data_IF_276539470035
#
_entry.id   IF_276539470035
#
_cell.length_a   1.000
_cell.length_b   1.000
_cell.length_c   1.000
_cell.angle_alpha   90.00
_cell.angle_beta   90.00
_cell.angle_gamma   90.00
#
_symmetry.space_group_name_H-M   'P 1'
#
loop_
_entity.id
_entity.type
_entity.pdbx_description
1 polymer ?
#
# COMPACT_ATOMS: atom_id res chain seq x y z
N UNK A 1 22.07 19.98 -4.69
CA UNK A 1 20.29 19.12 -4.99
C UNK A 1 19.79 19.50 -3.34
N UNK A 2 18.37 20.12 -3.26
CA UNK A 2 17.97 19.68 -2.25
C UNK A 2 17.82 18.13 -1.88
N UNK A 3 17.74 17.73 -0.06
CA UNK A 3 18.30 16.75 0.03
C UNK A 3 17.10 16.43 1.30
N UNK A 4 16.34 15.35 0.68
CA UNK A 4 15.31 15.05 1.97
C UNK A 4 15.47 13.90 2.80
N UNK A 5 15.57 13.96 3.90
CA UNK A 5 15.21 12.30 4.26
C UNK A 5 13.91 12.13 5.00
N UNK A 6 13.86 11.09 4.45
CA UNK A 6 12.53 10.31 4.67
C UNK A 6 12.74 9.12 5.23
N UNK A 7 11.60 8.80 6.59
CA UNK A 7 11.70 7.83 7.35
C UNK A 7 10.91 6.18 6.37
N UNK A 8 11.55 5.27 5.49
CA UNK A 8 10.73 4.30 5.00
C UNK A 8 10.79 3.15 5.57
N UNK A 9 9.77 2.39 6.05
CA UNK A 9 9.98 0.78 6.76
C UNK A 9 10.95 1.14 8.02
N UNK A 10 10.99 2.15 8.88
CA UNK A 10 12.02 2.22 9.78
C UNK A 10 12.97 2.69 9.58
N UNK A 11 13.03 2.72 8.27
CA UNK A 11 15.19 3.06 8.18
C UNK A 11 15.00 4.42 7.62
N UNK A 12 15.73 5.56 7.96
CA UNK A 12 16.29 7.06 7.45
C UNK A 12 17.06 6.32 5.90
N UNK A 13 16.23 7.34 4.94
CA UNK A 13 16.70 7.27 3.54
C UNK A 13 16.48 8.65 2.87
N UNK A 14 17.90 8.97 2.20
CA UNK A 14 18.03 10.05 1.55
C UNK A 14 17.70 10.49 -0.05
N UNK A 15 17.39 11.37 0.29
CA UNK A 15 16.51 11.35 -1.18
C UNK A 15 16.89 12.75 -1.82
N UNK A 16 17.31 12.85 -3.00
CA UNK A 16 17.92 14.59 -4.08
C UNK A 16 17.35 14.39 -5.00
N UNK A 17 16.54 15.66 -4.99
CA UNK A 17 15.28 16.12 -5.81
C UNK A 17 15.31 17.63 -5.95
N UNK A 18 15.64 18.03 -7.17
CA UNK A 18 15.79 19.42 -7.29
C UNK A 18 14.22 20.31 -6.73
N UNK A 19 12.72 19.58 -7.07
CA UNK A 19 11.55 19.07 -7.38
C UNK A 19 10.95 19.04 -6.11
N UNK A 20 10.40 19.94 -4.83
CA UNK A 20 9.93 19.50 -3.51
C UNK A 20 8.77 18.97 -3.77
N UNK A 21 7.90 19.31 -5.02
CA UNK A 21 6.91 18.66 -5.20
C UNK A 21 6.90 17.21 -5.89
N UNK A 22 7.98 16.35 -6.59
CA UNK A 22 8.30 15.84 -6.75
C UNK A 22 7.61 13.67 -5.93
N UNK A 23 6.52 13.42 -6.55
CA UNK A 23 5.64 12.72 -5.90
C UNK A 23 6.38 11.60 -5.32
N UNK A 24 5.97 11.63 -3.93
CA UNK A 24 6.66 10.05 -3.20
C UNK A 24 6.81 8.78 -3.86
N UNK A 25 6.03 8.39 -4.78
CA UNK A 25 6.04 7.28 -5.79
C UNK A 25 7.47 7.59 -6.39
N UNK A 26 8.09 8.34 -7.15
CA UNK A 26 9.31 8.35 -7.62
C UNK A 26 10.36 8.04 -6.91
N UNK A 27 10.34 8.72 -5.54
CA UNK A 27 11.36 8.60 -4.68
C UNK A 27 11.45 7.24 -4.18
N UNK A 28 10.16 6.81 -4.06
CA UNK A 28 9.82 5.29 -3.27
C UNK A 28 10.43 4.33 -4.43
N UNK A 29 10.47 4.23 -5.03
CA UNK A 29 11.06 3.66 -6.58
C UNK A 29 12.15 3.29 -6.61
N UNK A 30 12.59 4.91 -7.28
CA UNK A 30 14.32 5.30 -6.78
C UNK A 30 15.08 4.40 -5.56
N UNK A 31 14.34 4.43 -4.63
CA UNK A 31 15.20 3.44 -3.33
C UNK A 31 14.77 1.92 -3.59
N UNK A 32 14.43 1.34 -5.15
CA UNK A 32 14.35 0.09 -5.11
C UNK A 32 12.56 -0.44 -4.71
N UNK A 33 11.94 0.39 -4.26
CA UNK A 33 10.92 -0.04 -3.37
C UNK A 33 9.84 -0.52 -4.61
N UNK A 34 9.90 -1.43 -5.31
CA UNK A 34 9.33 -1.72 -6.17
C UNK A 34 7.67 -2.67 -5.89
N UNK A 35 7.39 -2.61 -5.32
CA UNK A 35 6.05 -3.01 -4.90
C UNK A 35 5.12 -1.82 -4.92
N UNK A 36 5.71 -0.47 -4.69
CA UNK A 36 4.79 0.44 -5.21
C UNK A 36 4.57 0.88 -6.67
N UNK A 37 3.26 0.78 -7.17
CA UNK A 37 3.54 0.94 -8.68
C UNK A 37 2.32 1.96 -9.56
N UNK A 38 3.44 2.66 -10.23
CA UNK A 38 2.78 3.62 -11.07
C UNK A 38 1.58 3.32 -11.89
N UNK A 39 0.18 3.70 -12.06
CA UNK A 39 -0.90 3.46 -12.60
C UNK A 39 -1.62 4.68 -13.43
N UNK A 40 -2.46 5.09 -12.65
CA UNK A 40 -3.04 6.31 -13.11
C UNK A 40 -2.00 7.26 -13.11
N UNK A 41 -1.71 7.83 -12.24
CA UNK A 41 -0.48 9.32 -11.55
C UNK A 41 -1.88 10.09 -11.05
N UNK A 42 -3.14 10.08 -11.22
CA UNK A 42 -4.06 10.82 -10.70
C UNK A 42 -4.64 10.02 -9.76
N UNK A 43 -4.18 9.58 -8.29
CA UNK A 43 -5.05 9.08 -7.18
C UNK A 43 -5.94 8.28 -7.58
N UNK A 44 -6.42 8.06 -8.62
CA UNK A 44 -7.80 7.24 -8.63
C UNK A 44 -7.60 5.42 -8.59
N UNK A 45 -5.97 5.07 -9.24
CA UNK A 45 -6.09 3.67 -8.99
C UNK A 45 -6.05 2.90 -7.96
N UNK A 46 -5.48 3.52 -6.76
CA UNK A 46 -4.36 2.78 -5.71
C UNK A 46 -3.53 2.40 -5.55
N UNK A 47 -2.90 1.77 -7.20
CA UNK A 47 -1.52 1.07 -7.30
C UNK A 47 -0.53 1.10 -6.64
N UNK A 48 -0.26 2.52 -6.20
CA UNK A 48 0.53 3.60 -5.81
C UNK A 48 0.48 3.57 -4.14
N UNK A 49 -0.71 2.80 -3.21
CA UNK A 49 -1.09 3.05 -2.14
C UNK A 49 0.38 2.70 -1.03
N UNK A 50 0.69 3.61 -0.41
CA UNK A 50 1.57 3.63 0.96
C UNK A 50 0.51 3.66 2.50
N UNK A 51 0.87 3.67 3.37
CA UNK A 51 0.98 3.73 4.91
C UNK A 51 2.00 4.96 5.22
N UNK A 52 1.06 6.03 5.42
CA UNK A 52 2.22 7.48 5.49
C UNK A 52 1.40 8.09 6.76
N UNK A 53 2.12 7.66 8.37
CA UNK A 53 1.83 8.13 9.91
C UNK A 53 0.33 7.40 9.89
N UNK A 54 0.16 6.21 9.18
CA UNK A 54 -0.69 5.03 10.06
C UNK A 54 -2.16 5.34 8.96
N UNK A 55 -2.30 6.10 7.79
CA UNK A 55 -3.20 6.42 7.04
C UNK A 55 -2.54 5.77 5.45
N UNK A 56 -3.98 5.34 5.04
CA UNK A 56 -3.81 4.78 3.44
C UNK A 56 -3.60 6.01 2.45
N UNK A 57 -2.09 6.24 1.69
CA UNK A 57 -2.22 7.31 1.26
C UNK A 57 -1.96 7.10 -0.63
N UNK A 58 -1.90 8.12 -1.49
CA UNK A 58 -1.57 7.67 -2.93
C UNK A 58 -0.65 8.29 -3.12
N UNK A 59 0.90 8.13 -2.81
CA UNK A 59 2.01 8.15 -3.29
C UNK A 59 2.35 9.12 -4.71
N UNK A 60 1.62 8.66 -5.38
CA UNK A 60 1.67 8.92 -6.83
C UNK A 60 0.95 10.64 -6.63
N UNK A 61 0.35 11.75 -5.83
CA UNK A 61 -0.41 12.29 -5.35
C UNK A 61 0.80 13.30 -4.17
N UNK A 62 1.54 12.24 -3.09
CA UNK A 62 1.73 12.99 -2.44
C UNK A 62 3.18 13.78 -2.39
N UNK A 63 3.65 14.89 -1.85
CA UNK A 63 5.36 15.34 -2.36
C UNK A 63 5.82 14.79 -1.71
N UNK A 64 6.78 15.12 -1.65
CA UNK A 64 8.45 14.05 -0.87
C UNK A 64 8.43 15.17 0.43
N UNK A 65 8.45 16.51 -0.06
CA UNK A 65 8.43 17.38 1.45
C UNK A 65 7.10 17.51 2.32
N UNK A 66 6.17 16.54 1.69
CA UNK A 66 5.07 16.38 2.86
C UNK A 66 5.27 15.17 3.50
N UNK A 67 6.27 14.27 3.54
CA UNK A 67 6.42 13.35 4.46
C UNK A 67 7.86 13.27 5.11
N UNK A 68 8.77 14.39 5.04
CA UNK A 68 9.78 14.31 5.94
C UNK A 68 9.86 13.94 7.09
N UNK A 69 8.82 13.95 8.15
CA UNK A 69 8.99 13.85 9.50
C UNK A 69 8.44 12.79 9.66
N UNK A 70 7.50 11.81 8.54
CA UNK A 70 6.49 11.49 8.73
C UNK A 70 7.00 9.59 8.77
N UNK A 71 6.52 8.67 9.20
CA UNK A 71 6.84 7.18 8.86
C UNK A 71 5.92 7.09 7.74
N UNK A 72 6.99 6.71 6.50
CA UNK A 72 6.26 5.60 5.92
C UNK A 72 6.45 3.96 5.64
N UNK A 73 5.90 3.71 5.40
CA UNK A 73 5.45 1.68 5.26
C UNK A 73 4.71 1.66 4.00
N UNK A 74 5.77 0.80 3.11
CA UNK A 74 5.32 0.11 1.99
C UNK A 74 4.88 -1.48 1.92
N UNK A 75 4.58 -2.25 1.13
CA UNK A 75 4.17 -3.35 1.37
C UNK A 75 5.63 -4.44 1.58
N UNK A 76 6.99 -3.80 1.18
CA UNK A 76 7.79 -4.63 1.73
C UNK A 76 8.53 -4.46 3.26
N UNK A 77 7.69 -3.41 3.97
CA UNK A 77 7.82 -3.26 4.98
C UNK A 77 7.25 -3.58 6.10
N UNK A 78 5.78 -4.18 5.56
CA UNK A 78 4.64 -4.80 6.41
C UNK A 78 4.96 -6.12 6.41
N UNK A 79 5.30 -7.00 5.98
CA UNK A 79 6.01 -8.29 6.37
C UNK A 79 6.89 -9.00 5.39
N UNK A 80 7.93 -9.58 6.03
CA UNK A 80 8.67 -10.65 5.23
C UNK A 80 8.16 -12.04 4.36
N UNK A 81 9.07 -12.52 3.56
CA UNK A 81 8.88 -14.32 2.96
C UNK A 81 8.37 -14.99 4.43
N UNK A 82 9.47 -14.83 5.16
CA UNK A 82 9.85 -15.60 6.53
C UNK A 82 8.53 -15.51 7.36
N UNK A 83 8.23 -14.59 7.37
CA UNK A 83 7.30 -14.11 8.51
C UNK A 83 5.92 -12.58 7.71
N UNK A 84 5.14 -13.89 6.80
CA UNK A 84 4.57 -12.53 6.47
C UNK A 84 2.91 -11.91 6.83
N UNK A 85 2.83 -10.42 6.59
CA UNK A 85 1.81 -10.09 7.53
C UNK A 85 0.65 -11.20 7.22
N UNK A 86 -0.75 -11.11 7.96
CA UNK A 86 -1.86 -12.28 7.78
C UNK A 86 -2.30 -11.49 7.07
N UNK A 87 -2.71 -10.42 5.76
CA UNK A 87 -2.86 -10.08 4.78
C UNK A 87 -2.10 -10.57 3.54
N UNK A 88 -0.98 -10.72 4.02
CA UNK A 88 0.33 -11.34 2.69
C UNK A 88 0.04 -12.43 2.95
N UNK A 89 -0.17 -13.36 3.78
CA UNK A 89 -0.41 -14.77 4.16
C UNK A 89 -1.85 -15.19 3.56
N UNK A 90 -2.91 -14.66 3.50
CA UNK A 90 -4.25 -14.81 3.05
C UNK A 90 -3.74 -14.64 1.88
N UNK A 91 -3.52 -13.26 0.82
CA UNK A 91 -3.69 -13.35 -0.51
C UNK A 91 -2.50 -14.53 -1.19
N UNK A 92 -1.50 -15.09 -0.30
CA UNK A 92 -0.84 -16.35 -1.04
C UNK A 92 -2.19 -17.20 -1.13
N UNK A 93 -2.48 -17.74 0.50
CA UNK A 93 -3.73 -19.23 0.66
C UNK A 93 -4.87 -18.96 -0.77
N UNK A 94 -5.53 -17.92 -0.47
CA UNK A 94 -6.94 -17.78 -1.13
C UNK A 94 -6.15 -17.67 -2.77
N UNK A 95 -4.79 -17.35 -3.15
CA UNK A 95 -4.42 -17.31 -4.92
C UNK A 95 -5.18 -16.03 -5.44
N UNK A 96 -4.76 -14.91 -4.45
CA UNK A 96 -5.66 -13.82 -4.90
C UNK A 96 -5.63 -12.86 -6.39
N UNK A 97 -3.86 -12.97 -6.58
CA UNK A 97 -3.66 -12.21 -7.61
C UNK A 97 -3.83 -12.86 -8.78
N UNK A 98 -4.05 -12.11 -10.01
CA UNK A 98 -3.74 -12.62 -11.37
C UNK A 98 -2.06 -12.01 -12.24
N UNK A 99 -2.49 -10.74 -12.41
CA UNK A 99 -0.95 -10.15 -12.93
C UNK A 99 -0.64 -9.14 -11.78
N UNK A 100 -1.05 -9.55 -10.58
CA UNK A 100 -0.47 -9.25 -9.24
C UNK A 100 0.21 -7.42 -9.51
N UNK A 101 -0.03 -6.29 -10.63
CA UNK A 101 -0.06 -5.49 -10.58
C UNK A 101 -0.71 -4.27 -9.30
N UNK A 102 -2.15 -4.57 -8.59
CA UNK A 102 -2.98 -3.83 -7.65
C UNK A 102 -2.58 -4.49 -6.75
N UNK A 103 -2.07 -5.93 -6.43
CA UNK A 103 -2.15 -6.49 -5.34
C UNK A 103 -1.66 -5.55 -3.87
N UNK A 104 -0.42 -4.93 -4.38
CA UNK A 104 0.48 -4.15 -3.26
C UNK A 104 -0.51 -3.25 -2.45
N UNK A 105 -1.26 -2.48 -3.81
CA UNK A 105 -2.11 -1.33 -2.78
C UNK A 105 -3.11 -1.66 -2.36
N UNK A 106 -4.02 -2.91 -2.63
CA UNK A 106 -4.93 -3.41 -2.07
C UNK A 106 -4.65 -3.99 -0.49
N UNK A 107 -3.44 -4.36 -0.61
CA UNK A 107 -2.83 -5.16 0.68
C UNK A 107 -2.63 -3.88 1.47
N UNK A 108 -2.06 -2.55 0.96
CA UNK A 108 -1.92 -1.78 2.15
C UNK A 108 -3.21 -0.75 2.44
N UNK A 109 -4.03 -1.07 1.72
CA UNK A 109 -5.41 -0.21 1.99
C UNK A 109 -6.11 -1.03 2.98
N UNK A 110 -6.42 -2.44 2.85
CA UNK A 110 -6.91 -3.45 3.71
C UNK A 110 -5.80 -3.59 5.02
N UNK A 111 -4.35 -3.25 5.25
CA UNK A 111 -3.99 -3.11 6.61
C UNK A 111 -4.39 -2.20 7.25
N UNK A 112 -4.70 -0.81 6.55
CA UNK A 112 -5.16 0.32 7.43
C UNK A 112 -6.68 -0.33 7.81
N UNK A 113 -7.16 -0.18 7.04
CA UNK A 113 -8.69 -0.59 7.53
C UNK A 113 -8.88 -1.50 8.64
N UNK A 114 -8.02 -3.37 8.84
CA UNK A 114 -7.99 -4.08 9.51
C UNK A 114 -6.98 -3.27 10.72
N UNK A 115 -6.18 -2.31 10.99
CA UNK A 115 -5.86 -1.93 12.09
C UNK A 115 -6.45 -1.19 12.76
N UNK A 116 -7.49 0.04 11.81
CA UNK A 116 -8.72 0.80 13.07
C UNK A 116 -9.62 -0.28 12.83
N UNK A 117 -10.24 -1.27 12.24
CA UNK A 117 -11.49 -2.26 12.23
C UNK A 117 -10.63 -3.65 12.11
N UNK A 118 -10.99 -3.98 13.54
CA UNK A 118 -10.81 -5.53 13.55
C UNK A 118 -11.46 -6.65 13.14
N UNK A 119 -12.50 -6.52 13.21
CA UNK A 119 -13.52 -7.39 12.18
C UNK A 119 -14.51 -6.46 10.94
N UNK A 120 -14.23 -5.88 10.34
CA UNK A 120 -15.07 -5.33 9.68
C UNK A 120 -15.79 -6.17 8.48
N UNK A 121 -17.18 -5.69 8.00
CA UNK A 121 -18.54 -6.36 7.75
C UNK A 121 -17.75 -6.19 6.33
N UNK A 122 -18.33 -6.92 5.36
CA UNK A 122 -18.08 -6.93 3.84
C UNK A 122 -18.12 -5.75 3.21
N UNK A 123 -19.39 -4.73 3.49
CA UNK A 123 -19.87 -3.41 3.44
C UNK A 123 -18.32 -2.84 3.55
N UNK A 124 -18.18 -2.70 4.68
CA UNK A 124 -16.52 -1.45 5.00
C UNK A 124 -15.43 -2.05 4.63
N UNK A 125 -15.34 -3.31 4.17
CA UNK A 125 -14.18 -4.11 3.04
C UNK A 125 -14.23 -3.46 1.96
N UNK A 126 -15.35 -3.65 1.39
CA UNK A 126 -15.82 -3.13 -0.54
C UNK A 126 -15.54 -1.48 -0.31
N UNK A 127 -16.35 -0.78 0.56
CA UNK A 127 -16.04 0.77 0.82
C UNK A 127 -14.44 1.18 1.03
N UNK A 128 -13.99 0.66 1.96
CA UNK A 128 -12.26 0.67 1.52
C UNK A 128 -11.51 0.75 0.56
N UNK A 129 -11.53 -0.04 -0.43
CA UNK A 129 -11.20 -0.86 -1.42
C UNK A 129 -11.84 -0.40 -2.67
N UNK A 130 -12.52 0.67 -2.58
CA UNK A 130 -13.20 1.25 -4.13
C UNK A 130 -12.73 1.81 -4.83
N UNK A 131 -11.61 2.81 -4.22
CA UNK A 131 -10.85 3.59 -4.81
C UNK A 131 -9.53 2.39 -5.43
N UNK A 132 -9.07 1.30 -5.45
CA UNK A 132 -8.46 0.13 -5.74
C UNK A 132 -8.58 -0.61 -6.88
N UNK A 133 -8.58 -0.06 -8.05
CA UNK A 133 -8.80 -0.92 -9.52
C UNK A 133 -8.12 -2.10 -9.74
N UNK A 134 -8.75 -3.28 -10.32
CA UNK A 134 -8.06 -4.20 -10.60
C UNK A 134 -8.71 -4.65 -11.90
N UNK A 135 -7.64 -4.41 -12.86
CA UNK A 135 -7.95 -4.72 -14.20
C UNK A 135 -8.84 -6.24 -14.70
N UNK A 136 -8.00 -6.97 -13.79
CA UNK A 136 -8.18 -8.68 -13.68
C UNK A 136 -9.37 -9.34 -13.06
N UNK A 137 -10.05 -8.38 -12.14
CA UNK A 137 -11.32 -8.39 -11.62
C UNK A 137 -11.35 -9.05 -10.50
N UNK A 138 -10.16 -9.50 -9.58
CA UNK A 138 -9.94 -10.39 -8.44
C UNK A 138 -10.23 -9.67 -6.98
N UNK A 139 -11.68 -8.80 -7.23
CA UNK A 139 -12.23 -7.86 -6.15
C UNK A 139 -12.63 -8.99 -4.94
N UNK A 140 -13.46 -9.96 -5.88
CA UNK A 140 -14.05 -11.13 -5.05
C UNK A 140 -12.81 -12.08 -4.32
N UNK A 141 -11.79 -12.39 -4.72
CA UNK A 141 -10.95 -13.14 -3.77
C UNK A 141 -10.23 -12.10 -2.88
N UNK A 142 -10.19 -10.77 -3.18
CA UNK A 142 -9.37 -10.11 -2.33
C UNK A 142 -10.04 -9.48 -1.22
N UNK A 143 -11.87 -9.73 -1.79
CA UNK A 143 -12.86 -9.20 -0.51
C UNK A 143 -12.69 -10.73 0.67
N UNK A 144 -12.23 -11.84 0.39
CA UNK A 144 -12.68 -13.01 0.90
C UNK A 144 -11.21 -13.05 1.86
N UNK A 145 -9.83 -12.88 1.19
CA UNK A 145 -8.61 -12.74 1.26
C UNK A 145 -8.57 -11.86 2.56
N UNK A 146 -9.42 -10.38 2.50
CA UNK A 146 -9.57 -9.13 3.74
C UNK A 146 -10.14 -10.07 4.85
N UNK A 147 -11.56 -10.87 4.69
CA UNK A 147 -12.32 -11.12 5.43
C UNK A 147 -11.37 -12.38 6.27
N UNK A 148 -10.41 -13.40 5.85
CA UNK A 148 -10.21 -14.53 6.18
C UNK A 148 -8.91 -13.95 7.05
N UNK A 149 -8.25 -12.46 6.60
CA UNK A 149 -7.11 -12.14 7.58
C UNK A 149 -7.67 -11.16 9.11
N UNK A 150 -8.79 -10.88 8.68
CA UNK A 150 -9.36 -10.15 10.19
C UNK A 150 -10.05 -11.15 10.79
N UNK A 151 -9.86 -12.98 10.34
CA UNK A 151 -9.98 -13.95 11.18
C UNK A 151 -11.79 -14.56 11.24
N UNK A 152 -12.24 -13.64 10.34
CA UNK A 152 -14.13 -14.16 9.81
C UNK A 152 -14.87 -14.58 8.60
N UNK A 153 -12.95 -15.58 7.89
CA UNK A 153 -13.19 -16.26 6.86
C UNK A 153 -12.97 -17.29 6.98
N UNK A 154 -13.10 -18.69 6.30
CA UNK A 154 -12.49 -19.89 5.88
C UNK A 154 -11.77 -20.01 5.00
#
# INVERSE_FOLDING_TARGET
MPRYEIRVNGIPRLVDTLDPNQPLLYALRFLGLTSVKYGCGLGQCGACTVIVDKKAVRSCMMPISSVESKPVTTLEGLGSADKPHPLQAAFIKGQVPQCGYCTSGMIMTAAVLLAETKKPTEAEVRAALDGNLCRCGTYGRVLRAVMVASGQGT
#
